data_IF_520468390352
#
_entry.id   IF_520468390352
#
_cell.length_a   1.000
_cell.length_b   1.000
_cell.length_c   1.000
_cell.angle_alpha   90.00
_cell.angle_beta   90.00
_cell.angle_gamma   90.00
#
_symmetry.space_group_name_H-M   'P 1'
#
loop_
_entity.id
_entity.type
_entity.pdbx_description
1 polymer ?
#
# COMPACT_ATOMS: atom_id res chain seq x y z
N UNK A 1 -0.08 3.61 8.68
CA UNK A 1 -0.47 3.31 7.51
C UNK A 1 0.63 2.95 6.24
N UNK A 2 1.69 4.32 6.16
CA UNK A 2 2.94 3.95 5.13
C UNK A 2 3.72 2.63 4.95
N UNK A 3 3.89 2.56 6.30
CA UNK A 3 4.54 0.87 6.83
C UNK A 3 3.81 -0.19 6.19
N UNK A 4 2.81 -0.31 6.12
CA UNK A 4 1.52 -1.14 5.78
C UNK A 4 1.75 -1.25 4.71
N UNK A 5 1.07 -0.67 3.44
CA UNK A 5 1.68 -0.19 2.01
C UNK A 5 3.49 -0.60 1.55
N UNK A 6 4.14 -0.51 2.06
CA UNK A 6 5.91 -0.61 1.86
C UNK A 6 5.86 -2.34 2.38
N UNK A 7 5.06 -2.66 3.11
CA UNK A 7 5.54 -4.23 3.69
C UNK A 7 4.60 -5.25 2.63
N UNK A 8 3.07 -5.01 2.44
CA UNK A 8 2.25 -5.03 1.14
C UNK A 8 3.35 -5.64 0.15
N UNK A 9 3.86 -4.23 -0.60
CA UNK A 9 4.81 -4.35 -1.68
C UNK A 9 5.74 -5.14 -1.59
N UNK A 10 6.59 -5.30 -0.21
CA UNK A 10 7.77 -5.82 0.03
C UNK A 10 7.34 -7.75 -0.25
N UNK A 11 6.25 -8.01 0.21
CA UNK A 11 5.08 -9.15 0.61
C UNK A 11 4.83 -9.47 -0.39
N UNK A 12 3.91 -8.33 -1.41
CA UNK A 12 3.43 -9.49 -2.81
C UNK A 12 3.74 -10.54 -3.32
N UNK A 13 5.01 -10.78 -3.36
CA UNK A 13 5.57 -12.36 -3.95
C UNK A 13 5.32 -13.46 -3.29
N UNK A 14 5.08 -13.49 -1.95
CA UNK A 14 4.81 -14.04 -1.07
C UNK A 14 3.37 -14.63 -0.48
N UNK A 15 2.27 -13.72 -1.43
CA UNK A 15 1.17 -14.03 -1.56
C UNK A 15 0.68 -15.20 -2.55
N UNK A 16 -0.29 -15.90 -2.47
CA UNK A 16 -0.74 -16.42 -3.56
C UNK A 16 -0.96 -15.55 -4.98
N UNK A 17 -0.92 -16.03 -6.10
CA UNK A 17 -1.44 -15.49 -7.34
C UNK A 17 -2.36 -14.30 -7.49
N UNK A 18 -3.05 -14.72 -6.95
CA UNK A 18 -5.06 -14.06 -7.07
C UNK A 18 -4.57 -12.22 -6.44
N UNK A 19 -3.89 -12.89 -5.03
CA UNK A 19 -3.48 -11.81 -4.09
C UNK A 19 -2.32 -10.87 -4.33
N UNK A 20 -1.80 -11.54 -5.36
CA UNK A 20 -0.26 -10.93 -5.66
C UNK A 20 -1.19 -9.59 -7.07
N UNK A 21 -1.97 -10.01 -7.92
CA UNK A 21 -2.43 -9.21 -8.88
C UNK A 21 -3.22 -8.39 -8.16
N UNK A 22 -4.63 -8.55 -7.08
CA UNK A 22 -5.04 -7.09 -6.50
C UNK A 22 -4.18 -6.23 -5.75
N UNK A 23 -2.95 -6.70 -5.07
CA UNK A 23 -2.10 -6.40 -4.55
C UNK A 23 -1.67 -5.15 -5.49
N UNK A 24 -1.00 -5.45 -6.31
CA UNK A 24 -0.55 -4.88 -7.77
C UNK A 24 -1.29 -4.05 -8.46
N UNK A 25 -2.37 -4.16 -8.46
CA UNK A 25 -3.91 -3.01 -9.11
C UNK A 25 -4.03 -1.94 -7.96
N UNK A 26 -3.81 -2.26 -6.57
CA UNK A 26 -4.19 -1.36 -5.87
C UNK A 26 -2.91 -0.42 -5.93
N UNK A 27 -1.87 -1.12 -5.56
CA UNK A 27 -0.46 -0.05 -5.28
C UNK A 27 -0.09 0.85 -6.81
N UNK A 28 -0.46 0.01 -7.79
CA UNK A 28 -0.28 1.04 -9.03
C UNK A 28 -0.94 1.69 -9.69
N UNK A 29 -2.57 2.04 -9.15
CA UNK A 29 -3.42 3.24 -8.88
C UNK A 29 -2.63 4.08 -8.03
N UNK A 30 -2.21 3.56 -6.35
CA UNK A 30 -1.75 4.47 -5.79
C UNK A 30 -0.32 5.30 -6.25
N UNK A 31 0.55 4.41 -7.14
CA UNK A 31 1.59 4.72 -7.94
C UNK A 31 1.35 5.61 -9.03
N UNK A 32 0.09 6.04 -9.76
CA UNK A 32 -0.59 6.47 -10.77
C UNK A 32 -0.70 7.71 -9.96
N UNK A 33 -1.01 7.97 -9.01
CA UNK A 33 -1.65 9.45 -8.19
C UNK A 33 -3.49 8.99 -8.36
N UNK A 34 -4.12 7.91 -8.62
CA UNK A 34 -5.23 8.08 -9.14
C UNK A 34 -6.13 7.75 -7.83
N UNK A 35 -5.33 7.20 -6.49
CA UNK A 35 -6.17 6.86 -5.13
C UNK A 35 -4.99 7.15 -4.20
N UNK A 36 -5.76 7.95 -3.47
CA UNK A 36 -4.55 8.49 -1.97
C UNK A 36 -4.01 7.47 -1.25
N UNK A 37 -3.17 7.50 -0.47
CA UNK A 37 -2.51 6.48 0.28
C UNK A 37 -3.83 6.13 1.62
N UNK A 38 -4.47 7.02 1.59
CA UNK A 38 -5.87 6.51 2.50
C UNK A 38 -6.63 5.30 2.10
N UNK A 39 -7.01 5.52 0.67
CA UNK A 39 -7.57 5.00 -0.04
C UNK A 39 -6.96 3.46 -0.65
N UNK A 40 -5.96 3.60 -0.78
CA UNK A 40 -4.96 2.28 -1.10
C UNK A 40 -4.70 1.70 0.32
N UNK A 41 -4.52 2.14 1.17
CA UNK A 41 -4.44 1.52 2.42
C UNK A 41 -6.00 0.73 2.88
N UNK A 42 -7.11 1.62 2.88
CA UNK A 42 -8.34 0.93 2.90
C UNK A 42 -8.84 -0.53 2.30
N UNK A 43 -8.52 -0.09 0.68
CA UNK A 43 -8.65 -1.37 -0.24
C UNK A 43 -7.71 -2.68 0.00
N UNK A 44 -6.37 -2.28 0.36
CA UNK A 44 -5.78 -3.49 0.89
C UNK A 44 -6.40 -4.05 1.95
N UNK A 45 -7.26 -3.22 2.82
CA UNK A 45 -7.66 -3.92 3.79
C UNK A 45 -8.87 -4.43 3.92
N UNK A 46 -9.80 -4.40 3.05
CA UNK A 46 -10.63 -4.43 2.37
C UNK A 46 -10.67 -6.11 1.74
N UNK A 47 -9.49 -6.22 1.14
CA UNK A 47 -8.99 -7.07 -0.16
C UNK A 47 -8.61 -8.20 0.72
N UNK A 48 -8.34 -8.35 2.17
CA UNK A 48 -7.51 -9.11 3.54
C UNK A 48 -6.14 -8.89 2.80
N UNK A 49 -5.56 -7.99 2.17
CA UNK A 49 -4.42 -8.00 1.46
C UNK A 49 -3.47 -7.52 2.59
N UNK A 50 -3.77 -6.94 3.31
CA UNK A 50 -2.97 -6.66 4.45
C UNK A 50 -3.57 -6.85 6.20
N UNK A 51 -3.02 -7.41 7.29
CA UNK A 51 -3.31 -7.71 8.13
C UNK A 51 -4.37 -6.54 9.40
N UNK A 52 -5.56 -6.62 9.31
CA UNK A 52 -6.18 -5.45 9.98
C UNK A 52 -5.42 -5.65 11.32
N UNK A 53 -4.97 -4.28 11.86
CA UNK A 53 -4.26 -3.97 12.90
C UNK A 53 -5.07 -4.17 14.19
N UNK A 54 -4.53 -5.16 15.02
CA UNK A 54 -5.59 -5.49 16.13
C UNK A 54 -5.52 -4.71 17.38
N UNK A 55 -5.18 -3.08 17.15
CA UNK A 55 -5.33 -2.00 17.94
C UNK A 55 -5.51 -1.18 17.10
N UNK A 56 -6.84 -1.07 16.70
CA UNK A 56 -7.47 0.43 16.22
C UNK A 56 -6.55 2.01 17.11
N UNK A 57 -5.59 1.74 17.13
CA UNK A 57 -4.64 2.71 17.51
C UNK A 57 -5.49 3.85 16.04
N UNK A 58 -5.74 4.87 16.46
CA UNK A 58 -5.46 6.02 15.66
C UNK A 58 -4.23 5.97 15.22
N UNK A 59 -3.40 5.48 14.36
CA UNK A 59 -2.34 5.78 14.07
C UNK A 59 -2.54 7.16 13.35
N UNK A 60 -1.78 8.22 14.50
CA UNK A 60 -1.86 9.10 14.23
C UNK A 60 -1.48 9.46 12.84
N UNK A 61 -2.42 9.85 12.18
CA UNK A 61 -1.44 10.28 10.36
C UNK A 61 -0.38 11.07 10.55
N UNK A 62 1.27 10.20 10.46
CA UNK A 62 2.34 10.69 10.10
C UNK A 62 2.18 11.86 8.98
N UNK A 63 2.41 13.16 8.64
CA UNK A 63 2.15 13.63 7.39
C UNK A 63 3.20 13.40 7.01
N UNK A 64 2.76 12.36 5.88
CA UNK A 64 3.69 11.97 5.18
C UNK A 64 4.20 13.24 4.10
N UNK A 65 5.19 13.82 4.27
CA UNK A 65 5.16 15.10 3.23
C UNK A 65 5.29 14.57 1.66
N UNK A 66 4.74 15.07 0.74
CA UNK A 66 4.99 14.72 -0.28
C UNK A 66 6.12 14.58 -1.32
N UNK A 67 7.50 14.70 -0.43
CA UNK A 67 8.30 14.08 -0.94
C UNK A 67 8.49 12.35 -0.31
N UNK A 68 8.24 12.44 0.79
CA UNK A 68 8.06 10.68 1.08
C UNK A 68 7.06 10.19 0.53
N UNK A 69 5.79 10.73 -0.10
CA UNK A 69 4.93 9.82 -0.88
C UNK A 69 5.28 9.63 -2.36
N UNK A 70 5.96 10.73 -2.88
CA UNK A 70 6.57 10.81 -4.12
C UNK A 70 7.73 9.33 -4.53
N UNK A 71 8.51 9.44 -3.16
CA UNK A 71 9.31 8.43 -3.01
C UNK A 71 8.98 6.39 -2.90
N UNK A 72 7.65 6.77 -2.02
CA UNK A 72 6.82 5.64 -1.90
C UNK A 72 6.46 5.23 -3.33
N UNK A 73 5.73 6.16 -3.69
CA UNK A 73 4.94 5.11 -5.19
C UNK A 73 6.44 5.38 -6.47
N UNK A 74 7.44 5.94 -6.27
CA UNK A 74 8.54 5.47 -7.16
C UNK A 74 8.99 4.18 -6.94
N UNK A 75 9.16 3.59 -5.16
CA UNK A 75 9.91 2.59 -4.95
C UNK A 75 8.66 1.24 -5.30
N UNK A 76 7.06 1.57 -5.03
CA UNK A 76 6.34 0.48 -5.90
C UNK A 76 6.03 0.86 -6.99
N UNK A 77 6.28 1.76 -7.87
CA UNK A 77 6.64 1.69 -9.74
C UNK A 77 8.05 0.47 -9.85
N UNK A 78 8.86 0.68 -9.10
CA UNK A 78 10.32 -0.05 -9.59
C UNK A 78 10.19 -1.38 -9.15
N UNK A 79 8.97 -1.60 -8.09
CA UNK A 79 9.01 -3.22 -7.72
C UNK A 79 8.02 -3.67 -8.54
N UNK A 80 6.49 -2.67 -9.35
CA UNK A 80 5.78 -3.45 -10.39
C UNK A 80 6.02 -3.31 -11.69
N UNK A 81 6.88 -2.64 -12.34
CA UNK A 81 7.42 -2.69 -13.77
C UNK A 81 8.24 -3.65 -14.16
#
# INVERSE_FOLDING_TARGET
MHKQIEDAAMRMNSFPSEKQDNIKAILCRYARGEIGLDQAYYELLDGELIAMPQRCAVFARVPLSQDDENRLKEKIRGLIS
#
